data_IF_995590761827
#
_entry.id   IF_995590761827
#
_cell.length_a   1.000
_cell.length_b   1.000
_cell.length_c   1.000
_cell.angle_alpha   90.00
_cell.angle_beta   90.00
_cell.angle_gamma   90.00
#
_symmetry.space_group_name_H-M   'P 1'
#
loop_
_entity.id
_entity.type
_entity.pdbx_description
1 polymer ?
#
# COMPACT_ATOMS: atom_id res chain seq x y z
N UNK A 1 27.19 -0.86 -51.51
CA UNK A 1 28.81 -0.53 -50.27
C UNK A 1 28.30 -1.01 -49.11
N UNK A 2 28.86 -2.52 -48.56
CA UNK A 2 28.42 -3.53 -46.93
C UNK A 2 29.16 -3.81 -46.40
N UNK A 3 28.88 -3.13 -44.74
CA UNK A 3 29.98 -3.18 -44.25
C UNK A 3 29.18 -4.12 -43.14
N UNK A 4 30.24 -4.94 -42.72
CA UNK A 4 30.19 -5.69 -41.60
C UNK A 4 30.75 -5.18 -40.37
N UNK A 5 29.61 -5.13 -38.94
CA UNK A 5 30.73 -4.92 -37.86
C UNK A 5 30.16 -5.49 -37.05
N UNK A 6 31.68 -6.36 -36.19
CA UNK A 6 31.44 -7.72 -35.55
C UNK A 6 31.45 -7.25 -34.06
N UNK A 7 30.94 -8.05 -33.22
CA UNK A 7 30.67 -8.95 -31.98
C UNK A 7 31.32 -7.25 -31.01
N UNK A 8 30.34 -8.04 -29.69
CA UNK A 8 30.97 -8.35 -29.04
C UNK A 8 29.76 -9.05 -27.76
N UNK A 9 30.22 -10.25 -26.97
CA UNK A 9 29.67 -11.07 -26.28
C UNK A 9 30.34 -11.09 -24.74
N UNK A 10 29.26 -10.74 -23.53
CA UNK A 10 29.55 -10.10 -22.77
C UNK A 10 28.30 -11.17 -21.88
N UNK A 11 28.77 -11.97 -21.09
CA UNK A 11 28.23 -13.02 -20.03
C UNK A 11 28.63 -12.72 -19.08
N UNK A 12 28.42 -12.16 -17.86
CA UNK A 12 28.19 -12.02 -16.87
C UNK A 12 27.39 -13.16 -15.72
N UNK A 13 28.26 -13.94 -15.44
CA UNK A 13 27.34 -15.13 -14.62
C UNK A 13 27.70 -14.58 -12.76
N UNK A 14 27.14 -13.93 -12.39
CA UNK A 14 26.78 -13.65 -10.92
C UNK A 14 26.05 -14.89 -10.38
N UNK A 15 26.81 -15.73 -10.20
CA UNK A 15 26.43 -16.86 -8.93
C UNK A 15 26.42 -16.42 -6.95
N UNK A 16 25.19 -16.43 -6.66
CA UNK A 16 24.70 -15.96 -5.42
C UNK A 16 24.21 -16.93 -4.62
N UNK A 17 25.08 -18.06 -3.92
CA UNK A 17 24.47 -18.94 -3.60
C UNK A 17 24.43 -18.22 -1.52
N UNK A 18 23.57 -18.37 -1.24
CA UNK A 18 22.85 -17.99 0.15
C UNK A 18 21.46 -18.93 0.40
N UNK A 19 20.95 -19.31 1.37
CA UNK A 19 21.72 -20.15 2.70
C UNK A 19 20.55 -20.99 3.62
N UNK A 20 21.46 -22.47 3.75
CA UNK A 20 20.26 -23.11 4.47
C UNK A 20 19.74 -22.28 6.05
N UNK A 21 18.71 -22.17 6.27
CA UNK A 21 18.16 -21.77 7.83
C UNK A 21 16.81 -21.76 8.21
N UNK A 22 16.39 -23.03 8.84
CA UNK A 22 15.52 -23.05 9.53
C UNK A 22 13.83 -23.82 9.18
N UNK A 23 13.82 -24.57 10.24
CA UNK A 23 12.03 -24.03 10.80
C UNK A 23 11.17 -24.93 10.49
N UNK A 24 11.03 -26.07 10.95
CA UNK A 24 10.10 -27.27 11.37
C UNK A 24 9.22 -26.29 12.44
N UNK A 25 7.71 -26.48 12.09
CA UNK A 25 6.84 -26.64 12.63
C UNK A 25 6.36 -25.38 13.51
N UNK A 26 4.64 -25.64 12.57
CA UNK A 26 3.40 -25.03 13.27
C UNK A 26 1.97 -25.91 13.52
N UNK A 27 2.02 -26.51 14.31
CA UNK A 27 1.15 -27.00 15.21
C UNK A 27 -0.06 -26.35 14.57
N UNK A 28 -1.13 -26.81 14.63
CA UNK A 28 -2.26 -25.98 14.59
C UNK A 28 -3.08 -25.21 15.45
N UNK A 29 -3.80 -24.18 15.37
CA UNK A 29 -3.98 -23.17 16.71
C UNK A 29 -5.98 -23.73 16.60
N UNK A 30 -5.28 -24.08 18.04
CA UNK A 30 -6.94 -24.46 19.29
C UNK A 30 -7.61 -23.68 19.73
N UNK A 31 -8.57 -23.20 18.96
CA UNK A 31 -9.48 -22.50 19.10
C UNK A 31 -10.39 -22.87 20.04
N UNK A 32 -9.60 -22.77 21.66
CA UNK A 32 -10.74 -22.55 22.84
C UNK A 32 -10.84 -21.84 23.59
N UNK A 33 -11.95 -20.98 23.57
CA UNK A 33 -12.28 -20.00 24.14
C UNK A 33 -11.92 -19.43 25.83
N UNK A 34 -11.82 -18.73 26.21
CA UNK A 34 -10.89 -18.38 27.19
C UNK A 34 -11.37 -16.67 28.11
N UNK A 35 -12.86 -16.90 28.13
CA UNK A 35 -13.41 -15.90 28.74
C UNK A 35 -11.83 -15.30 30.00
N UNK A 36 -11.41 -14.27 29.72
CA UNK A 36 -11.10 -13.55 31.11
C UNK A 36 -11.11 -11.72 30.47
N UNK A 37 -11.86 -11.06 31.44
CA UNK A 37 -12.07 -10.10 32.23
C UNK A 37 -11.43 -9.00 31.94
N UNK A 38 -12.04 -7.95 31.47
CA UNK A 38 -11.80 -6.15 31.52
C UNK A 38 -10.72 -5.91 32.51
N UNK A 39 -9.66 -5.73 32.45
CA UNK A 39 -8.96 -4.94 33.79
C UNK A 39 -9.28 -3.45 33.26
N UNK A 40 -10.12 -2.85 33.50
CA UNK A 40 -10.10 -1.60 33.61
C UNK A 40 -8.26 -0.58 33.43
N UNK A 41 -8.18 -0.29 32.68
CA UNK A 41 -6.70 0.93 32.80
C UNK A 41 -6.82 1.85 34.00
N UNK A 42 -6.19 1.75 35.03
CA UNK A 42 -5.73 2.84 35.77
C UNK A 42 -6.01 4.06 34.84
N UNK A 43 -6.78 5.27 35.13
CA UNK A 43 -7.06 6.71 35.03
C UNK A 43 -7.13 7.27 36.56
N UNK A 44 -5.75 7.79 37.07
CA UNK A 44 -5.47 8.35 38.22
C UNK A 44 -6.68 9.88 37.60
N UNK A 45 -7.23 10.41 38.87
CA UNK A 45 -8.32 11.21 38.30
C UNK A 45 -7.28 12.49 38.93
N UNK A 46 -6.44 13.27 38.08
CA UNK A 46 -6.10 14.84 38.73
C UNK A 46 -7.11 15.70 38.51
N UNK A 47 -8.25 15.44 39.09
CA UNK A 47 -9.06 16.50 40.06
C UNK A 47 -8.48 17.44 41.04
N UNK A 48 -7.78 18.56 40.53
CA UNK A 48 -6.76 19.99 41.27
C UNK A 48 -8.23 20.74 41.74
N UNK A 49 -8.82 20.08 42.87
CA UNK A 49 -9.90 20.99 43.69
C UNK A 49 -8.52 21.93 44.70
N UNK A 50 -8.59 23.31 44.24
CA UNK A 50 -8.09 24.14 45.05
C UNK A 50 -8.93 24.34 46.52
N UNK A 51 -8.62 24.65 47.48
CA UNK A 51 -9.36 24.50 48.60
C UNK A 51 -10.29 25.97 48.80
N UNK A 52 -10.60 26.66 48.11
CA UNK A 52 -11.37 27.76 48.63
C UNK A 52 -12.85 28.40 47.65
N UNK A 53 -13.24 26.81 46.99
CA UNK A 53 -14.22 26.84 47.46
C UNK A 53 -15.21 27.95 46.02
N UNK A 54 -14.69 28.67 45.27
CA UNK A 54 -15.61 29.65 44.42
C UNK A 54 -15.39 29.23 42.63
N UNK A 55 -16.25 28.68 42.19
CA UNK A 55 -16.28 28.43 40.62
C UNK A 55 -15.89 30.21 40.17
N UNK A 56 -14.72 30.69 39.33
CA UNK A 56 -15.01 31.74 38.74
C UNK A 56 -15.27 31.28 36.88
N UNK A 57 -16.19 31.84 36.12
CA UNK A 57 -16.77 31.60 35.37
C UNK A 57 -15.81 32.00 34.37
N UNK A 58 -14.36 31.83 33.75
CA UNK A 58 -13.83 32.74 33.13
C UNK A 58 -12.61 31.58 32.52
N UNK A 59 -13.02 31.19 31.23
CA UNK A 59 -12.01 30.49 30.63
C UNK A 59 -12.33 29.46 29.42
N UNK A 60 -13.65 30.82 28.58
CA UNK A 60 -14.19 30.33 26.82
C UNK A 60 -12.84 29.99 26.35
N UNK A 61 -12.92 28.92 25.34
CA UNK A 61 -11.78 29.09 24.40
C UNK A 61 -10.74 28.08 24.21
N UNK A 62 -10.38 27.09 25.06
CA UNK A 62 -9.83 25.98 24.32
C UNK A 62 -10.30 25.28 23.11
N UNK A 63 -10.30 25.82 22.64
CA UNK A 63 -10.64 24.66 20.87
C UNK A 63 -10.33 23.26 21.36
N UNK A 64 -10.86 22.13 20.69
CA UNK A 64 -10.77 21.18 20.70
C UNK A 64 -8.87 21.08 19.66
N UNK A 65 -8.43 20.83 20.27
CA UNK A 65 -6.90 19.92 19.77
C UNK A 65 -7.04 19.22 19.05
N UNK A 66 -7.40 19.71 17.93
CA UNK A 66 -7.10 18.93 16.74
C UNK A 66 -5.84 18.93 16.43
N UNK A 67 -5.88 16.94 17.16
CA UNK A 67 -4.63 15.73 16.80
C UNK A 67 -4.03 16.35 15.59
N UNK A 68 -2.84 17.30 15.80
CA UNK A 68 -2.08 17.72 14.44
C UNK A 68 -1.48 16.27 13.95
N UNK A 69 -2.33 15.10 13.17
CA UNK A 69 -2.43 14.06 12.36
C UNK A 69 -0.74 15.10 11.36
N UNK A 70 0.04 14.76 11.46
CA UNK A 70 0.90 15.43 10.96
C UNK A 70 0.66 15.44 9.34
N UNK A 71 0.53 16.59 8.45
CA UNK A 71 0.86 16.58 7.17
C UNK A 71 2.25 15.92 7.00
N UNK A 72 2.74 15.38 7.04
CA UNK A 72 3.38 14.06 5.75
C UNK A 72 2.52 14.62 4.47
N UNK A 73 3.56 15.16 3.95
CA UNK A 73 3.82 15.55 2.46
C UNK A 73 3.56 13.78 1.94
N UNK A 74 2.54 12.93 1.79
CA UNK A 74 2.89 11.52 1.52
C UNK A 74 2.05 12.12 0.42
N UNK A 75 2.41 11.71 -0.38
CA UNK A 75 2.11 11.47 -2.36
C UNK A 75 0.48 10.80 -1.99
N UNK A 76 -0.78 11.50 -2.55
CA UNK A 76 -1.93 10.65 -2.82
C UNK A 76 -2.32 9.85 -3.75
N UNK A 77 -2.61 8.83 -2.87
CA UNK A 77 -2.88 7.39 -4.11
C UNK A 77 -3.92 8.47 -5.31
N UNK A 78 -4.54 9.18 -5.35
CA UNK A 78 -5.17 9.72 -6.28
C UNK A 78 -4.34 10.26 -7.47
N UNK A 79 -3.24 10.84 -7.19
CA UNK A 79 -2.13 11.59 -7.80
C UNK A 79 -1.26 10.88 -8.83
N UNK A 80 -1.19 9.12 -8.18
CA UNK A 80 -0.74 8.39 -9.05
C UNK A 80 -1.34 7.72 -9.80
N UNK A 81 -2.91 7.45 -9.28
CA UNK A 81 -3.93 7.26 -10.59
C UNK A 81 -3.86 8.06 -11.61
N UNK A 82 -3.67 9.30 -11.64
CA UNK A 82 -3.57 10.70 -12.90
C UNK A 82 -2.30 10.33 -13.12
N UNK A 83 -1.34 10.29 -12.63
CA UNK A 83 -0.61 9.54 -13.56
C UNK A 83 -0.24 8.19 -14.10
N UNK A 84 -1.16 7.29 -13.87
CA UNK A 84 -1.18 6.14 -14.25
C UNK A 84 -1.97 6.82 -15.41
N UNK A 85 -3.05 7.12 -15.59
CA UNK A 85 -3.90 7.65 -16.61
C UNK A 85 -3.27 8.61 -17.49
N UNK A 86 -2.45 9.57 -17.45
CA UNK A 86 -1.83 9.59 -18.45
C UNK A 86 -1.38 8.91 -19.51
N UNK A 87 -0.43 7.55 -19.27
CA UNK A 87 -0.20 6.40 -19.86
C UNK A 87 -1.00 6.82 -21.19
N UNK A 88 -0.46 6.41 -22.24
CA UNK A 88 -1.25 6.03 -24.07
C UNK A 88 -1.71 4.98 -23.38
N UNK A 89 -3.04 4.61 -23.76
CA UNK A 89 -3.84 3.14 -24.31
C UNK A 89 -4.23 3.32 -22.60
N UNK A 90 -3.84 3.73 -21.19
CA UNK A 90 -5.12 3.74 -20.10
C UNK A 90 -5.87 4.39 -20.62
N UNK A 91 -7.28 4.15 -20.04
CA UNK A 91 -8.77 4.32 -19.87
C UNK A 91 -8.75 4.62 -18.83
N UNK A 92 -8.95 4.30 -17.63
CA UNK A 92 -8.73 4.79 -16.40
C UNK A 92 -7.79 3.88 -15.15
N UNK A 93 -7.56 4.65 -14.09
CA UNK A 93 -6.66 3.86 -13.37
C UNK A 93 -7.36 4.10 -11.61
N UNK A 94 -6.98 3.02 -11.17
CA UNK A 94 -7.36 3.20 -9.70
C UNK A 94 -6.02 2.69 -9.01
N UNK A 95 -5.87 3.23 -7.97
CA UNK A 95 -4.48 3.38 -6.97
C UNK A 95 -5.01 3.28 -5.46
N UNK A 96 -4.51 2.37 -4.63
CA UNK A 96 -4.05 1.97 -3.32
C UNK A 96 -2.76 2.03 -3.16
N UNK A 97 -2.84 2.82 -1.96
CA UNK A 97 -1.28 3.11 -1.34
C UNK A 97 -1.47 2.44 -0.11
N UNK A 98 -0.15 1.43 0.81
CA UNK A 98 0.27 1.47 2.03
C UNK A 98 1.44 1.50 2.72
N UNK A 99 1.74 2.51 3.04
CA UNK A 99 3.00 3.02 3.63
C UNK A 99 4.16 2.94 2.18
N UNK A 100 5.03 1.68 1.93
CA UNK A 100 5.69 1.66 0.40
C UNK A 100 5.19 0.79 -0.33
N UNK A 101 4.02 0.13 -0.05
CA UNK A 101 3.59 -0.89 -0.72
C UNK A 101 2.11 -0.03 -2.05
N UNK A 102 2.34 0.13 -3.50
CA UNK A 102 1.29 0.73 -4.59
C UNK A 102 0.76 -0.16 -5.00
N UNK A 103 -0.30 -0.45 -4.85
CA UNK A 103 -1.11 -1.34 -6.08
C UNK A 103 -1.94 -0.29 -7.21
N UNK A 104 -1.83 -0.90 -8.38
CA UNK A 104 -2.24 -0.05 -9.41
C UNK A 104 -2.95 -0.63 -10.34
N UNK A 105 -4.42 -0.68 -10.17
CA UNK A 105 -4.83 -1.14 -11.07
C UNK A 105 -5.29 -0.57 -12.45
N UNK A 106 -5.17 -0.92 -14.07
CA UNK A 106 -5.63 -0.03 -14.70
C UNK A 106 -6.82 -1.11 -15.94
N UNK A 107 -7.70 0.32 -16.17
CA UNK A 107 -8.34 -0.38 -17.65
C UNK A 107 -7.66 0.11 -18.59
N UNK A 108 -7.26 -1.06 -19.67
CA UNK A 108 -6.89 -0.60 -20.81
C UNK A 108 -7.72 -1.07 -21.99
N UNK A 109 -8.07 -0.32 -23.54
CA UNK A 109 -8.52 -0.65 -24.52
C UNK A 109 -7.90 -1.84 -24.87
N UNK A 110 -6.82 -1.69 -25.03
CA UNK A 110 -6.46 -2.56 -25.98
C UNK A 110 -5.40 -3.56 -25.83
N UNK A 111 -6.29 -4.81 -25.33
CA UNK A 111 -5.87 -6.08 -24.40
C UNK A 111 -4.68 -6.42 -24.63
N UNK A 112 -4.34 -6.66 -26.36
CA UNK A 112 -2.73 -6.83 -27.16
C UNK A 112 -1.67 -6.14 -26.78
N UNK A 113 -1.88 -4.86 -25.77
CA UNK A 113 -0.79 -4.38 -25.42
C UNK A 113 -0.19 -4.35 -24.04
N UNK A 114 -1.56 -4.96 -23.27
CA UNK A 114 -1.47 -4.91 -21.84
C UNK A 114 -0.22 -4.52 -20.72
N UNK A 115 0.59 -5.57 -21.45
CA UNK A 115 2.35 -5.88 -20.95
C UNK A 115 2.92 -5.09 -21.10
N UNK A 116 2.66 -3.94 -22.55
CA UNK A 116 3.37 -3.20 -22.70
C UNK A 116 3.27 -1.68 -21.91
N UNK A 117 1.54 -1.49 -21.82
CA UNK A 117 1.56 -0.06 -21.09
C UNK A 117 1.99 -0.58 -19.60
N UNK A 118 1.11 -1.67 -18.70
CA UNK A 118 1.92 -1.89 -17.63
C UNK A 118 3.12 -1.61 -17.22
N UNK A 119 4.14 -1.77 -17.99
CA UNK A 119 5.72 -1.56 -17.95
C UNK A 119 5.54 0.10 -18.28
N UNK A 120 4.89 0.59 -18.94
CA UNK A 120 5.11 1.70 -19.23
C UNK A 120 4.84 2.65 -18.25
N UNK A 121 3.64 2.10 -17.41
CA UNK A 121 2.87 2.75 -16.09
C UNK A 121 3.96 2.90 -14.72
N UNK A 122 4.79 1.69 -15.13
CA UNK A 122 5.37 1.47 -13.93
C UNK A 122 6.52 2.28 -13.92
N UNK A 123 7.39 2.45 -15.18
CA UNK A 123 8.39 3.13 -15.44
C UNK A 123 7.95 4.91 -15.32
N UNK A 124 6.66 4.96 -15.77
CA UNK A 124 6.10 6.75 -15.46
C UNK A 124 6.17 6.97 -14.03
N UNK A 125 5.62 6.02 -13.10
CA UNK A 125 5.42 6.20 -11.94
C UNK A 125 6.64 6.25 -10.89
N UNK A 126 7.55 5.19 -11.37
CA UNK A 126 9.09 4.44 -10.58
C UNK A 126 10.03 6.11 -11.63
N UNK A 127 9.79 6.88 -12.16
CA UNK A 127 10.40 8.02 -12.95
C UNK A 127 10.26 9.56 -11.61
N UNK A 128 8.90 9.38 -11.55
CA UNK A 128 8.31 10.48 -10.13
C UNK A 128 8.61 9.78 -9.05
N UNK A 129 8.56 8.95 -9.08
CA UNK A 129 8.88 8.54 -7.14
C UNK A 129 9.21 6.78 -6.79
N UNK A 130 10.68 6.96 -7.01
CA UNK A 130 11.21 5.71 -6.84
C UNK A 130 10.99 4.82 -5.73
N UNK A 131 10.66 5.52 -4.78
CA UNK A 131 10.66 5.38 -3.32
C UNK A 131 9.86 4.08 -2.99
N UNK A 132 9.09 3.63 -3.44
CA UNK A 132 7.56 3.46 -3.90
C UNK A 132 7.37 2.08 -4.42
N UNK A 133 7.22 0.91 -4.20
CA UNK A 133 7.01 -0.41 -4.90
C UNK A 133 5.82 -0.47 -5.39
N UNK A 134 5.69 -0.68 -6.79
CA UNK A 134 4.38 -0.41 -7.26
C UNK A 134 4.14 -1.90 -7.97
N UNK A 135 3.10 -2.52 -7.53
CA UNK A 135 2.26 -3.73 -8.11
C UNK A 135 0.94 -3.15 -8.98
N UNK A 136 1.07 -3.57 -10.61
CA UNK A 136 0.54 -2.78 -11.41
C UNK A 136 -0.18 -4.18 -12.47
N UNK A 137 -1.33 -3.57 -12.44
CA UNK A 137 -2.17 -4.99 -13.18
C UNK A 137 -3.20 -4.65 -14.18
N UNK A 138 -3.57 -4.96 -15.21
CA UNK A 138 -4.83 -4.67 -15.65
C UNK A 138 -5.39 -5.70 -16.29
N UNK A 139 -5.24 -6.67 -15.20
CA UNK A 139 -6.40 -8.04 -15.06
C UNK A 139 -7.50 -7.15 -14.60
N UNK A 140 -8.97 -7.82 -14.95
CA UNK A 140 -10.28 -7.83 -14.66
C UNK A 140 -10.57 -7.71 -13.31
N UNK A 141 -9.87 -9.50 -12.73
CA UNK A 141 -10.56 -10.03 -11.21
C UNK A 141 -9.46 -9.11 -10.54
N UNK A 142 -8.12 -9.12 -10.70
CA UNK A 142 -7.57 -8.05 -9.48
C UNK A 142 -7.87 -6.56 -9.89
N UNK A 143 -7.79 -5.85 -10.42
CA UNK A 143 -8.62 -4.97 -10.77
C UNK A 143 -9.73 -4.58 -10.30
N UNK A 144 -10.90 -5.49 -9.94
CA UNK A 144 -11.88 -5.42 -9.15
C UNK A 144 -11.69 -5.37 -7.39
N UNK A 145 -10.40 -6.04 -7.12
CA UNK A 145 -10.25 -6.43 -5.62
C UNK A 145 -9.51 -5.02 -5.41
N UNK A 146 -8.47 -4.10 -6.19
CA UNK A 146 -8.19 -2.98 -5.79
C UNK A 146 -9.12 -1.93 -5.66
N UNK A 147 -10.39 -2.28 -7.13
CA UNK A 147 -11.26 -1.09 -6.55
C UNK A 147 -11.83 -1.43 -5.09
N UNK A 148 -12.52 -2.93 -4.52
CA UNK A 148 -12.68 -3.01 -3.64
C UNK A 148 -12.30 -2.47 -2.33
N UNK A 149 -10.83 -2.86 -2.33
CA UNK A 149 -10.05 -2.25 -1.00
C UNK A 149 -10.23 -0.15 -1.11
N UNK A 150 -10.12 0.18 -2.41
CA UNK A 150 -10.05 1.66 -2.26
C UNK A 150 -11.36 1.90 -1.93
N UNK A 151 -12.42 1.41 -2.40
CA UNK A 151 -13.49 1.70 -1.50
C UNK A 151 -13.71 1.43 0.06
N UNK A 152 -13.14 0.44 0.63
CA UNK A 152 -13.30 0.28 2.00
C UNK A 152 -12.15 1.27 2.62
N UNK A 153 -10.71 1.80 2.10
CA UNK A 153 -9.66 2.60 2.27
C UNK A 153 -10.99 3.89 3.17
N UNK A 154 -11.50 4.82 1.83
CA UNK A 154 -12.72 5.79 1.47
C UNK A 154 -13.88 5.53 3.06
N UNK A 155 -14.04 4.45 3.00
CA UNK A 155 -15.45 4.19 4.59
C UNK A 155 -14.14 4.14 6.04
N UNK A 156 -12.83 4.00 6.14
CA UNK A 156 -12.51 4.25 7.14
C UNK A 156 -11.63 2.85 7.59
N UNK A 157 -11.38 2.04 6.74
CA UNK A 157 -10.77 0.82 7.14
C UNK A 157 -9.81 0.14 8.13
N UNK A 158 -9.63 -0.51 8.92
CA UNK A 158 -8.59 -0.50 10.14
C UNK A 158 -7.09 -0.78 8.73
N UNK A 159 -6.17 -0.14 9.49
CA UNK A 159 -5.17 -0.02 9.09
C UNK A 159 -3.80 -1.63 8.84
N UNK A 160 -4.36 -2.51 9.54
CA UNK A 160 -3.81 -3.85 9.78
C UNK A 160 -4.09 -4.75 8.75
N UNK A 161 -5.96 -4.78 8.74
CA UNK A 161 -7.02 -5.38 7.65
C UNK A 161 -6.22 -4.47 5.92
N UNK A 162 -5.99 -3.55 6.12
CA UNK A 162 -5.27 -3.01 4.83
C UNK A 162 -3.97 -3.23 4.36
N UNK A 163 -3.37 -3.36 5.37
CA UNK A 163 -1.76 -4.05 4.82
C UNK A 163 -1.63 -5.47 4.39
N UNK A 164 -2.55 -6.50 4.56
CA UNK A 164 -2.58 -7.90 4.90
C UNK A 164 -3.43 -7.88 3.67
N UNK A 165 -4.59 -7.41 3.24
CA UNK A 165 -5.08 -7.57 1.82
C UNK A 165 -4.17 -6.62 0.31
N UNK A 166 -3.62 -5.92 1.06
CA UNK A 166 -2.30 -5.31 0.04
C UNK A 166 -1.68 -6.18 -0.77
N UNK A 167 -1.14 -6.64 0.86
CA UNK A 167 0.29 -7.73 0.59
C UNK A 167 -0.29 -9.17 -0.18
N UNK A 168 -1.13 -9.48 0.50
CA UNK A 168 -1.88 -10.18 -0.90
C UNK A 168 -2.22 -9.92 -2.37
N UNK A 169 -2.77 -8.81 -2.23
CA UNK A 169 -2.84 -8.84 -3.96
C UNK A 169 -1.65 -8.62 -4.42
N UNK A 170 -0.26 -7.73 -4.28
CA UNK A 170 0.96 -7.60 -4.48
C UNK A 170 1.43 -8.45 -4.71
N UNK A 171 1.48 -9.96 -3.78
CA UNK A 171 1.76 -11.11 -4.32
C UNK A 171 1.01 -11.81 -5.10
N UNK A 172 -0.36 -11.80 -5.41
CA UNK A 172 -1.10 -12.09 -6.27
C UNK A 172 -0.72 -11.28 -7.31
N UNK A 173 -0.37 -10.22 -7.82
CA UNK A 173 -0.28 -9.60 -8.75
C UNK A 173 1.21 -9.57 -9.64
N UNK A 174 2.36 -9.54 -8.69
CA UNK A 174 3.68 -9.93 -9.03
C UNK A 174 3.26 -11.49 -9.56
N UNK A 175 3.35 -12.88 -8.96
CA UNK A 175 2.75 -13.87 -9.30
C UNK A 175 1.98 -14.00 -10.70
N UNK A 176 0.56 -13.54 -10.81
CA UNK A 176 0.12 -13.42 -12.61
C UNK A 176 0.95 -13.18 -13.11
N UNK A 177 1.55 -12.07 -13.28
CA UNK A 177 2.50 -10.91 -14.12
C UNK A 177 3.93 -12.06 -15.12
N UNK A 178 4.07 -12.89 -13.85
CA UNK A 178 5.34 -13.85 -14.81
C UNK A 178 4.32 -15.33 -15.36
N UNK A 179 3.51 -15.53 -15.52
CA UNK A 179 2.93 -16.65 -15.52
C UNK A 179 1.89 -16.49 -17.45
N UNK A 180 2.13 -15.17 -18.11
CA UNK A 180 1.82 -14.79 -19.06
C UNK A 180 2.86 -14.86 -20.42
#
# INVERSE_FOLDING_TARGET
>A
MRMPIRTSLSIVILSSALVLGGGCGNEPDDYTNRERNVKQNAIKPLNRITSDGKATPDDGARAPIAETNPKQNRINHDQLAHIAESVPGVESAIAVMNDTDVLVGLQIENIGKRKMIEKQVTSALNWQYPEYRYHITANDELRERIRSVSARVQNGYHAQMLNQDIGILADTIDVSSIRH
#
